data_IF_299782575318
#
_entry.id   IF_299782575318
#
_cell.length_a   1.000
_cell.length_b   1.000
_cell.length_c   1.000
_cell.angle_alpha   90.00
_cell.angle_beta   90.00
_cell.angle_gamma   90.00
#
_symmetry.space_group_name_H-M   'P 1'
#
loop_
_entity.id
_entity.type
_entity.pdbx_description
1 polymer ?
#
# COMPACT_ATOMS: atom_id res chain seq x y z
N UNK A 1 31.60 -42.00 18.67
CA UNK A 1 31.74 -40.49 17.77
C UNK A 1 30.15 -40.22 17.88
N UNK A 2 29.80 -39.02 18.10
CA UNK A 2 28.49 -38.28 17.92
C UNK A 2 28.87 -36.67 17.32
N UNK A 3 27.56 -36.19 17.23
CA UNK A 3 27.35 -34.52 16.46
C UNK A 3 25.83 -34.87 17.98
N UNK A 4 25.55 -33.80 18.16
CA UNK A 4 24.87 -33.33 19.20
C UNK A 4 24.43 -31.71 18.60
N UNK A 5 23.22 -31.48 18.41
CA UNK A 5 22.59 -30.12 18.50
C UNK A 5 21.07 -29.90 18.68
N UNK A 6 21.20 -28.61 19.56
CA UNK A 6 20.27 -28.02 20.78
C UNK A 6 19.41 -27.21 19.57
N UNK A 7 18.17 -27.86 18.99
CA UNK A 7 17.32 -26.80 18.47
C UNK A 7 17.00 -25.23 18.96
N UNK A 8 16.42 -24.60 18.68
CA UNK A 8 15.51 -23.55 19.14
C UNK A 8 14.24 -23.55 18.76
N UNK A 9 13.42 -24.31 19.45
CA UNK A 9 12.33 -24.86 19.58
C UNK A 9 11.44 -23.69 19.39
N UNK A 10 11.69 -22.50 19.83
CA UNK A 10 11.07 -21.63 19.75
C UNK A 10 10.40 -21.21 18.60
N UNK A 11 11.63 -20.59 17.51
CA UNK A 11 11.10 -20.33 16.30
C UNK A 11 11.66 -21.42 15.12
N UNK A 12 12.23 -22.79 15.41
CA UNK A 12 12.27 -24.10 14.91
C UNK A 12 11.68 -25.56 15.01
N UNK A 13 11.26 -25.77 14.20
CA UNK A 13 10.54 -26.86 14.15
C UNK A 13 11.51 -28.46 13.46
N UNK A 14 12.46 -29.26 13.91
CA UNK A 14 12.37 -30.51 13.45
C UNK A 14 11.35 -31.13 12.62
N UNK A 15 11.73 -31.39 11.49
CA UNK A 15 10.73 -31.90 10.65
C UNK A 15 10.46 -34.07 10.63
N UNK A 16 11.89 -34.09 11.43
CA UNK A 16 12.04 -35.96 11.37
C UNK A 16 12.43 -36.08 10.51
N UNK A 17 12.94 -34.95 9.15
CA UNK A 17 13.86 -35.79 7.97
C UNK A 17 14.95 -35.54 8.52
N UNK A 18 16.12 -36.07 8.06
CA UNK A 18 17.87 -36.21 8.38
C UNK A 18 17.79 -37.21 7.66
N UNK A 19 19.00 -37.12 6.86
CA UNK A 19 20.61 -37.82 6.38
C UNK A 19 22.07 -37.69 6.64
N UNK A 20 22.88 -38.44 6.49
CA UNK A 20 24.00 -38.44 6.63
C UNK A 20 24.86 -38.34 5.38
N UNK A 21 26.37 -38.33 5.12
CA UNK A 21 26.77 -38.40 4.24
C UNK A 21 28.16 -38.82 3.98
N UNK A 22 29.32 -39.87 3.76
CA UNK A 22 30.42 -39.60 3.93
C UNK A 22 31.15 -38.49 3.10
N UNK A 23 32.10 -38.36 3.44
CA UNK A 23 32.65 -37.15 2.88
C UNK A 23 34.34 -37.85 2.20
N UNK A 24 34.36 -39.06 2.28
CA UNK A 24 35.38 -39.85 1.86
C UNK A 24 34.81 -41.09 1.34
N UNK A 25 35.90 -42.05 0.96
CA UNK A 25 36.02 -42.88 0.31
C UNK A 25 35.79 -44.06 1.78
N UNK A 26 35.05 -45.01 1.59
CA UNK A 26 34.67 -45.66 2.86
C UNK A 26 34.41 -47.11 3.22
N UNK A 27 35.54 -48.30 3.83
CA UNK A 27 34.74 -49.89 3.63
C UNK A 27 34.26 -49.98 4.64
N UNK A 28 33.01 -50.31 4.47
CA UNK A 28 32.13 -51.12 5.67
C UNK A 28 31.68 -52.42 5.33
N UNK A 29 32.62 -53.82 5.87
CA UNK A 29 32.95 -54.94 5.54
C UNK A 29 33.35 -55.27 3.95
N UNK A 30 32.93 -55.55 3.01
CA UNK A 30 33.30 -55.83 2.29
C UNK A 30 32.56 -54.42 1.16
N UNK A 31 32.00 -54.16 1.63
CA UNK A 31 31.70 -52.51 0.78
C UNK A 31 32.33 -52.02 0.73
N UNK A 32 32.43 -50.99 -0.57
CA UNK A 32 32.98 -49.38 -0.89
C UNK A 32 32.34 -48.70 -1.05
N UNK A 33 31.80 -47.89 0.35
CA UNK A 33 31.25 -46.55 -0.17
C UNK A 33 32.15 -45.22 -0.53
N UNK A 34 31.23 -44.63 -1.37
CA UNK A 34 32.14 -43.48 -2.35
C UNK A 34 31.83 -42.50 -1.18
N UNK A 35 32.32 -41.47 -1.27
CA UNK A 35 32.28 -39.54 -1.29
C UNK A 35 31.06 -39.15 -1.97
N UNK A 36 30.24 -38.98 -1.24
CA UNK A 36 28.79 -38.24 -1.35
C UNK A 36 28.09 -39.50 -0.81
N UNK A 37 28.06 -40.62 -0.64
CA UNK A 37 27.11 -41.81 -0.03
C UNK A 37 26.09 -41.91 1.00
N UNK A 38 25.17 -41.88 0.99
CA UNK A 38 24.44 -41.87 1.80
C UNK A 38 24.43 -42.77 2.92
N UNK A 39 24.97 -42.68 4.53
CA UNK A 39 25.35 -43.94 5.41
C UNK A 39 24.65 -43.86 6.35
N UNK A 40 22.88 -42.52 6.06
CA UNK A 40 21.77 -42.83 7.34
C UNK A 40 21.81 -44.09 8.26
N UNK A 41 21.69 -45.55 7.29
CA UNK A 41 21.27 -46.57 8.24
C UNK A 41 22.65 -46.68 8.85
N UNK A 42 23.86 -46.49 8.75
CA UNK A 42 25.30 -46.38 9.79
C UNK A 42 25.02 -45.40 11.05
N UNK A 43 24.03 -44.23 10.86
CA UNK A 43 23.89 -43.62 11.75
C UNK A 43 22.64 -43.33 12.83
N UNK A 44 22.78 -43.28 14.14
CA UNK A 44 21.34 -43.39 14.95
C UNK A 44 21.21 -42.51 15.79
N UNK A 45 19.92 -42.04 15.39
CA UNK A 45 19.19 -40.65 16.07
C UNK A 45 18.51 -40.96 17.31
N UNK A 46 19.31 -40.01 18.53
CA UNK A 46 18.81 -39.96 19.63
C UNK A 46 17.89 -38.58 19.68
N UNK A 47 16.45 -38.87 19.36
CA UNK A 47 15.68 -37.09 19.68
C UNK A 47 15.13 -37.24 20.64
N UNK A 48 15.23 -36.40 21.76
CA UNK A 48 14.97 -35.78 22.95
C UNK A 48 14.12 -34.42 22.77
N UNK A 49 12.87 -34.77 22.65
CA UNK A 49 11.87 -33.46 22.97
C UNK A 49 11.85 -32.85 21.68
N UNK A 50 12.23 -33.31 20.29
CA UNK A 50 12.51 -32.43 19.12
C UNK A 50 13.03 -31.36 18.98
N UNK A 51 14.29 -31.23 20.60
CA UNK A 51 15.20 -30.24 20.51
C UNK A 51 16.34 -31.00 20.79
N UNK A 52 16.87 -31.71 21.11
CA UNK A 52 18.03 -32.36 21.34
C UNK A 52 18.22 -33.33 20.76
N UNK A 53 19.24 -33.06 19.82
CA UNK A 53 18.99 -34.31 18.37
C UNK A 53 20.45 -34.55 18.35
N UNK A 54 20.88 -35.78 19.07
CA UNK A 54 22.26 -36.78 18.70
C UNK A 54 22.41 -37.77 17.66
N UNK A 55 23.15 -37.70 16.45
CA UNK A 55 23.67 -38.37 15.70
C UNK A 55 24.76 -39.13 16.33
N UNK A 56 24.75 -40.50 16.25
CA UNK A 56 25.65 -41.28 16.98
C UNK A 56 25.75 -42.38 16.14
N UNK A 57 27.48 -42.66 15.70
CA UNK A 57 27.66 -43.83 14.68
C UNK A 57 27.17 -45.19 15.27
N UNK A 58 26.17 -45.89 14.51
CA UNK A 58 26.22 -47.14 14.83
C UNK A 58 27.74 -48.27 15.37
N UNK A 59 27.74 -49.61 15.78
CA UNK A 59 28.88 -50.36 16.34
C UNK A 59 29.59 -50.51 14.64
N UNK A 60 28.79 -51.10 13.46
CA UNK A 60 29.24 -51.54 12.50
C UNK A 60 30.23 -50.34 11.79
N UNK A 61 29.30 -49.00 11.58
CA UNK A 61 30.67 -47.77 11.20
C UNK A 61 31.58 -47.69 12.05
N UNK A 62 31.54 -47.33 13.38
CA UNK A 62 32.64 -47.81 14.60
C UNK A 62 33.62 -49.09 14.24
N UNK A 63 33.15 -50.25 14.04
CA UNK A 63 34.28 -50.77 13.92
C UNK A 63 35.09 -50.99 12.49
N UNK A 64 34.29 -50.30 11.29
CA UNK A 64 34.72 -50.30 10.32
C UNK A 64 35.74 -49.01 10.29
N UNK A 65 35.66 -48.09 10.76
CA UNK A 65 36.11 -46.95 10.92
C UNK A 65 38.31 -47.33 11.40
N UNK A 66 38.17 -48.66 12.33
CA UNK A 66 39.21 -49.17 13.22
C UNK A 66 39.95 -50.16 12.31
N UNK A 67 39.16 -50.18 11.28
CA UNK A 67 40.16 -51.71 10.26
C UNK A 67 40.89 -50.73 9.45
N UNK A 68 42.39 -51.45 9.27
CA UNK A 68 43.56 -51.17 8.80
C UNK A 68 42.81 -50.24 7.22
N UNK A 69 42.42 -50.35 6.58
CA UNK A 69 41.99 -49.69 5.33
C UNK A 69 41.47 -48.93 5.61
N UNK A 70 40.34 -48.36 6.42
CA UNK A 70 40.03 -46.98 6.69
C UNK A 70 40.86 -45.84 7.16
N UNK A 71 42.12 -46.62 7.83
CA UNK A 71 43.49 -45.90 8.75
C UNK A 71 44.40 -44.90 7.98
N UNK A 72 44.34 -45.56 6.41
CA UNK A 72 45.21 -45.15 5.81
C UNK A 72 44.76 -43.53 5.37
N UNK A 73 43.40 -43.53 5.17
CA UNK A 73 42.82 -42.50 4.77
C UNK A 73 42.11 -41.50 5.71
N UNK A 74 41.77 -40.48 4.89
CA UNK A 74 40.63 -38.96 5.63
C UNK A 74 39.43 -39.83 6.03
N UNK A 75 38.94 -39.81 7.33
CA UNK A 75 37.46 -40.07 7.55
C UNK A 75 36.82 -39.14 8.16
N UNK A 76 35.10 -38.24 7.53
CA UNK A 76 34.41 -37.38 8.15
C UNK A 76 33.05 -37.47 6.90
N UNK A 77 32.29 -37.12 7.81
CA UNK A 77 30.70 -36.90 7.10
C UNK A 77 29.97 -36.19 7.62
N UNK A 78 28.94 -36.19 6.96
CA UNK A 78 27.95 -34.72 7.12
C UNK A 78 27.01 -35.18 7.34
N UNK A 79 26.53 -34.48 8.40
CA UNK A 79 25.18 -34.77 8.52
C UNK A 79 23.62 -33.51 8.00
N UNK A 80 23.23 -33.58 7.62
CA UNK A 80 21.71 -32.88 7.39
C UNK A 80 20.80 -32.84 8.00
N UNK A 81 19.97 -31.83 8.50
CA UNK A 81 18.96 -32.20 9.10
C UNK A 81 17.72 -30.98 8.57
N UNK A 82 16.25 -31.65 8.41
CA UNK A 82 15.63 -30.74 7.92
C UNK A 82 14.76 -29.83 9.20
N UNK A 83 15.09 -28.71 9.13
CA UNK A 83 13.90 -27.58 10.13
C UNK A 83 13.20 -27.28 9.05
N UNK A 84 11.92 -26.49 10.09
CA UNK A 84 10.79 -25.70 9.74
C UNK A 84 10.77 -24.51 10.34
N UNK A 85 11.28 -23.38 10.12
CA UNK A 85 11.06 -22.02 10.68
C UNK A 85 9.38 -21.65 10.84
N UNK A 86 8.79 -21.72 12.19
CA UNK A 86 7.84 -21.85 12.88
C UNK A 86 7.64 -19.92 13.36
N UNK A 87 8.26 -19.68 12.92
CA UNK A 87 8.39 -18.05 14.05
C UNK A 87 9.73 -16.82 13.45
N UNK A 88 9.47 -15.59 13.51
CA UNK A 88 9.78 -14.06 12.82
C UNK A 88 10.52 -14.71 14.02
N UNK A 89 12.20 -13.94 14.03
CA UNK A 89 13.27 -13.78 14.65
C UNK A 89 14.50 -13.96 14.10
N UNK A 90 15.55 -13.90 14.57
CA UNK A 90 17.10 -14.26 14.26
C UNK A 90 17.14 -15.90 15.01
N UNK A 91 17.58 -16.19 14.61
CA UNK A 91 17.99 -17.80 15.32
C UNK A 91 19.61 -18.01 14.88
N UNK A 92 20.33 -18.58 16.07
CA UNK A 92 21.47 -19.01 16.03
C UNK A 92 21.72 -20.32 16.02
N UNK A 93 22.27 -21.20 15.77
CA UNK A 93 22.98 -22.43 15.44
C UNK A 93 23.86 -23.24 16.69
N UNK A 94 24.19 -23.99 16.77
CA UNK A 94 25.50 -24.54 17.53
C UNK A 94 25.33 -26.08 17.84
N UNK A 95 26.50 -26.86 16.90
CA UNK A 95 26.65 -28.31 16.83
C UNK A 95 27.93 -28.62 17.81
N UNK A 96 27.72 -29.31 18.76
CA UNK A 96 28.78 -30.21 19.23
C UNK A 96 29.17 -31.67 18.74
N UNK A 97 30.47 -32.05 18.34
CA UNK A 97 30.86 -32.99 18.06
C UNK A 97 31.35 -33.91 19.44
N UNK A 98 30.76 -34.98 19.15
CA UNK A 98 31.89 -36.13 20.47
C UNK A 98 33.23 -36.95 19.56
N UNK A 99 34.18 -36.74 19.83
CA UNK A 99 34.72 -38.09 19.18
C UNK A 99 36.14 -38.27 20.91
N UNK A 100 35.80 -39.90 21.22
CA UNK A 100 36.16 -40.48 22.32
C UNK A 100 36.05 -39.87 23.55
N UNK A 101 34.62 -39.32 23.54
CA UNK A 101 34.18 -38.75 24.83
C UNK A 101 34.83 -37.23 24.86
N UNK A 102 35.67 -36.98 24.50
CA UNK A 102 35.82 -35.58 23.94
C UNK A 102 34.96 -34.81 23.22
N UNK A 103 34.68 -33.62 24.07
CA UNK A 103 33.64 -32.35 23.03
C UNK A 103 34.64 -31.29 22.74
N UNK A 104 33.79 -30.80 21.33
CA UNK A 104 34.41 -29.67 20.39
C UNK A 104 33.05 -28.63 19.59
N UNK A 105 33.06 -27.95 20.26
CA UNK A 105 32.07 -26.86 19.99
C UNK A 105 32.39 -26.52 18.42
N UNK A 106 30.98 -26.25 17.34
CA UNK A 106 31.33 -25.83 16.37
C UNK A 106 31.60 -24.66 16.18
N UNK A 107 31.53 -23.63 15.03
CA UNK A 107 31.59 -21.88 14.93
C UNK A 107 29.83 -22.05 15.18
N UNK A 108 29.15 -20.80 15.50
CA UNK A 108 27.77 -20.61 15.21
C UNK A 108 27.69 -19.59 13.92
N UNK A 109 26.26 -20.60 13.21
CA UNK A 109 25.78 -19.79 12.65
C UNK A 109 24.59 -19.06 12.66
N UNK A 110 24.23 -18.35 11.58
CA UNK A 110 22.87 -17.34 12.29
C UNK A 110 22.00 -17.08 10.60
N UNK A 111 20.65 -17.05 11.19
CA UNK A 111 19.54 -17.13 10.12
C UNK A 111 18.43 -15.79 10.64
N UNK A 112 18.23 -15.39 9.95
CA UNK A 112 17.13 -14.39 9.71
C UNK A 112 15.58 -14.31 9.56
N UNK A 113 14.74 -14.31 10.01
CA UNK A 113 12.91 -14.32 9.14
C UNK A 113 12.80 -12.63 9.97
N UNK A 114 12.55 -12.18 8.97
CA UNK A 114 11.85 -10.65 9.24
C UNK A 114 10.73 -10.94 10.06
N UNK A 115 10.04 -9.85 10.79
CA UNK A 115 8.58 -9.60 10.95
C UNK A 115 7.84 -9.23 9.76
N UNK A 116 6.60 -9.78 10.02
CA UNK A 116 5.58 -9.04 8.94
C UNK A 116 5.72 -7.79 8.35
N UNK A 117 5.52 -7.55 6.87
CA UNK A 117 5.34 -6.17 6.81
C UNK A 117 4.23 -5.35 6.97
N UNK A 118 4.34 -3.91 6.99
CA UNK A 118 3.16 -3.54 7.30
C UNK A 118 3.10 -1.76 6.27
N UNK A 119 2.37 -2.18 5.48
CA UNK A 119 1.96 -1.49 4.36
C UNK A 119 0.73 -0.44 5.15
N UNK A 120 0.95 0.93 4.81
CA UNK A 120 -0.07 1.54 5.48
C UNK A 120 -0.65 2.47 4.02
N UNK A 121 -1.67 3.38 4.37
CA UNK A 121 -2.41 4.45 3.43
C UNK A 121 -2.81 5.55 4.21
N UNK A 122 -2.02 6.93 3.84
CA UNK A 122 -3.16 8.34 4.13
C UNK A 122 -3.70 8.85 2.23
N UNK A 123 -4.18 9.70 2.97
CA UNK A 123 -5.09 10.57 1.90
C UNK A 123 -4.53 11.82 1.93
N UNK A 124 -4.13 12.83 0.99
CA UNK A 124 -3.77 13.79 0.77
C UNK A 124 -4.26 15.17 0.24
N UNK A 125 -4.84 16.33 0.27
CA UNK A 125 -4.82 17.33 -0.66
C UNK A 125 -3.75 17.51 -1.27
N UNK A 126 -4.07 18.44 -2.03
CA UNK A 126 -2.94 19.30 -3.15
C UNK A 126 -1.93 20.18 -2.59
N UNK A 127 -2.37 20.67 -0.87
CA UNK A 127 -1.69 21.03 -0.10
C UNK A 127 -0.31 19.97 0.39
N UNK A 128 -0.77 18.68 0.59
CA UNK A 128 0.23 17.87 1.23
C UNK A 128 -0.63 17.38 2.23
N UNK A 129 -1.95 17.92 2.93
CA UNK A 129 -2.42 18.20 4.24
C UNK A 129 -3.08 16.64 4.51
N UNK A 130 -2.65 16.01 5.06
CA UNK A 130 -3.80 14.89 5.40
C UNK A 130 -5.53 15.12 5.60
N UNK A 131 -6.02 14.54 4.75
CA UNK A 131 -7.41 14.52 4.69
C UNK A 131 -8.28 13.76 5.36
N UNK A 132 -7.67 12.47 5.59
CA UNK A 132 -8.56 11.44 5.89
C UNK A 132 -9.51 11.33 7.17
N UNK A 133 -10.95 11.04 6.61
CA UNK A 133 -12.36 11.40 7.22
C UNK A 133 -12.92 12.67 6.98
N UNK A 134 -11.84 13.65 6.26
CA UNK A 134 -12.34 14.76 5.57
C UNK A 134 -13.38 15.13 4.69
N UNK A 135 -14.26 16.13 4.49
CA UNK A 135 -15.02 16.93 3.60
C UNK A 135 -14.71 16.99 2.26
N UNK A 136 -14.93 16.06 1.41
CA UNK A 136 -14.15 16.70 0.44
C UNK A 136 -15.63 16.87 -1.04
N UNK A 137 -15.38 18.06 -2.18
CA UNK A 137 -15.85 17.92 -2.88
C UNK A 137 -15.80 17.34 -4.18
N UNK A 138 -16.81 17.59 -5.03
CA UNK A 138 -16.59 17.17 -6.79
C UNK A 138 -15.39 17.65 -7.11
N UNK A 139 -14.68 17.48 -7.86
CA UNK A 139 -13.28 17.75 -8.29
C UNK A 139 -12.21 18.22 -7.99
N UNK A 140 -12.17 17.95 -6.38
CA UNK A 140 -10.95 17.35 -5.17
C UNK A 140 -9.78 16.80 -5.70
N UNK A 141 -8.50 16.54 -5.47
CA UNK A 141 -8.04 15.46 -5.90
C UNK A 141 -7.11 15.39 -4.40
N UNK A 142 -7.75 13.74 -4.91
CA UNK A 142 -7.56 13.28 -3.35
C UNK A 142 -5.95 12.47 -3.74
N UNK A 143 -5.03 12.37 -3.17
CA UNK A 143 -3.54 12.11 -3.58
C UNK A 143 -3.36 10.78 -2.18
N UNK A 144 -3.61 9.97 -3.17
CA UNK A 144 -3.11 8.72 -2.00
C UNK A 144 -1.88 8.53 -1.68
N UNK A 145 -1.11 8.12 -0.57
CA UNK A 145 -0.01 7.52 -0.66
C UNK A 145 0.24 6.79 0.59
N UNK A 146 1.03 5.26 -0.02
CA UNK A 146 0.81 4.25 0.47
C UNK A 146 2.17 3.42 0.85
N UNK A 147 2.26 2.85 2.06
CA UNK A 147 3.63 2.82 1.85
C UNK A 147 3.71 1.06 1.81
N UNK A 148 4.52 0.71 0.97
CA UNK A 148 5.38 -0.35 0.58
C UNK A 148 6.15 -1.37 1.13
N UNK A 149 6.21 -1.93 2.24
CA UNK A 149 7.35 -2.35 3.12
C UNK A 149 8.16 -3.26 2.80
N UNK A 150 9.28 -3.28 2.37
CA UNK A 150 10.06 -4.21 1.97
C UNK A 150 11.45 -4.57 3.00
N UNK A 151 11.33 -3.91 4.37
CA UNK A 151 12.32 -3.99 5.20
C UNK A 151 13.17 -5.28 5.35
N UNK A 152 12.32 -6.17 5.42
CA UNK A 152 12.04 -7.66 5.14
C UNK A 152 12.73 -8.46 4.70
N UNK A 153 12.60 -7.71 4.04
CA UNK A 153 13.50 -8.51 1.98
C UNK A 153 14.58 -7.73 1.67
N UNK A 154 15.62 -8.15 1.69
CA UNK A 154 16.83 -7.45 0.94
C UNK A 154 17.89 -8.43 0.36
N UNK A 155 18.94 -7.60 0.00
CA UNK A 155 19.74 -8.19 -0.84
C UNK A 155 20.26 -9.77 -0.63
N UNK A 156 20.50 -9.93 0.98
CA UNK A 156 20.46 -11.40 1.51
C UNK A 156 19.39 -12.45 1.71
N UNK A 157 17.86 -11.67 1.20
CA UNK A 157 17.07 -13.03 1.04
C UNK A 157 17.16 -14.11 0.08
N UNK A 158 17.21 -15.32 0.85
CA UNK A 158 17.00 -16.84 0.43
C UNK A 158 16.20 -16.56 -0.59
N UNK A 159 16.39 -17.20 -2.06
CA UNK A 159 15.60 -16.96 -3.31
C UNK A 159 15.16 -18.57 -3.80
N UNK A 160 15.91 -19.38 -3.17
CA UNK A 160 16.07 -20.98 -3.43
C UNK A 160 14.67 -21.38 -3.45
N UNK A 161 13.51 -20.96 -2.67
CA UNK A 161 12.46 -22.08 -2.59
C UNK A 161 11.32 -20.44 -2.68
N UNK A 162 11.69 -19.66 -3.58
CA UNK A 162 10.58 -18.41 -3.79
C UNK A 162 10.09 -18.79 -5.27
N UNK A 163 8.49 -19.04 -5.33
CA UNK A 163 8.19 -19.00 -6.38
C UNK A 163 7.92 -18.08 -6.90
N UNK A 164 8.49 -17.68 -8.06
CA UNK A 164 8.66 -16.02 -8.93
C UNK A 164 7.49 -15.96 -9.45
N UNK A 165 6.48 -16.70 -9.46
CA UNK A 165 5.20 -16.75 -10.33
C UNK A 165 4.22 -15.87 -9.42
N UNK A 166 4.77 -15.66 -8.04
CA UNK A 166 3.72 -15.22 -7.28
C UNK A 166 4.41 -13.87 -7.08
N UNK A 167 5.61 -13.20 -7.50
CA UNK A 167 6.03 -11.93 -7.63
C UNK A 167 6.08 -11.29 -6.83
N UNK A 168 6.47 -9.71 -7.30
CA UNK A 168 6.32 -8.80 -5.75
C UNK A 168 5.19 -7.70 -6.61
N UNK A 169 4.14 -7.59 -5.79
CA UNK A 169 3.02 -6.36 -6.30
C UNK A 169 2.37 -5.59 -5.15
N UNK A 170 2.17 -4.25 -5.51
CA UNK A 170 1.50 -3.51 -5.02
C UNK A 170 -0.36 -3.03 -5.67
N UNK A 171 -1.14 -3.43 -5.26
CA UNK A 171 -2.38 -3.42 -5.19
C UNK A 171 -3.57 -1.98 -4.58
N UNK A 172 -4.48 -1.61 -5.61
CA UNK A 172 -5.07 -0.21 -4.77
C UNK A 172 -6.42 -0.69 -5.45
N UNK A 173 -7.02 -1.03 -4.41
CA UNK A 173 -8.87 -1.05 -5.16
C UNK A 173 -9.36 0.54 -4.36
N UNK A 174 -10.02 1.29 -5.98
CA UNK A 174 -10.27 2.84 -5.40
C UNK A 174 -11.72 2.48 -5.87
N UNK A 175 -12.74 3.25 -5.14
CA UNK A 175 -14.06 3.05 -5.50
C UNK A 175 -14.59 3.91 -7.13
N UNK A 176 -14.58 3.04 -7.74
CA UNK A 176 -14.57 3.56 -9.14
C UNK A 176 -15.55 4.30 -9.56
N UNK A 177 -16.80 3.99 -8.43
CA UNK A 177 -17.98 5.09 -8.37
C UNK A 177 -18.18 6.67 -8.04
N UNK A 178 -16.74 6.96 -7.36
CA UNK A 178 -16.93 8.34 -6.90
C UNK A 178 -15.66 9.26 -7.05
N UNK A 179 -14.27 8.29 -7.85
CA UNK A 179 -13.35 8.82 -8.21
C UNK A 179 -12.82 8.18 -9.10
N UNK A 180 -11.88 9.29 -10.36
CA UNK A 180 -11.10 8.62 -11.18
C UNK A 180 -9.72 8.65 -11.07
N UNK A 181 -8.38 7.78 -11.58
CA UNK A 181 -7.29 7.46 -10.96
C UNK A 181 -6.89 9.05 -11.94
N UNK A 182 -6.05 9.41 -11.94
CA UNK A 182 -4.84 10.61 -12.39
C UNK A 182 -3.99 9.66 -12.74
N UNK A 183 -3.68 8.67 -14.03
CA UNK A 183 -2.86 7.18 -14.21
C UNK A 183 -1.41 7.95 -14.57
N UNK A 184 -1.35 9.27 -15.28
CA UNK A 184 -0.08 9.70 -15.63
C UNK A 184 0.47 10.19 -14.27
N UNK A 185 -0.18 10.51 -13.20
CA UNK A 185 0.78 10.74 -11.63
C UNK A 185 0.60 9.71 -10.89
N UNK A 186 0.07 8.80 -11.14
CA UNK A 186 0.89 7.34 -10.15
C UNK A 186 2.48 7.62 -10.60
N UNK A 187 2.94 7.03 -8.97
CA UNK A 187 4.50 7.33 -8.75
C UNK A 187 4.75 6.02 -8.05
N UNK A 188 5.25 5.45 -8.14
CA UNK A 188 6.77 5.05 -6.43
C UNK A 188 7.77 5.11 -6.92
N UNK A 189 7.93 5.28 -5.36
CA UNK A 189 9.41 6.21 -5.12
C UNK A 189 10.02 5.42 -3.71
N UNK A 190 11.54 5.47 -4.00
CA UNK A 190 12.38 4.78 -2.81
C UNK A 190 12.31 5.41 -1.73
N UNK A 191 13.00 5.08 -0.76
CA UNK A 191 13.73 5.67 0.70
C UNK A 191 14.24 7.08 0.37
N UNK A 192 15.00 7.00 -0.77
CA UNK A 192 15.62 8.75 -0.77
C UNK A 192 14.84 9.60 -1.42
N UNK A 193 13.37 9.44 -2.04
CA UNK A 193 12.47 9.48 -2.74
C UNK A 193 12.81 9.58 -4.66
N UNK A 194 13.65 9.20 -5.19
CA UNK A 194 14.01 9.12 -6.95
C UNK A 194 12.49 7.93 -7.12
N UNK A 195 12.36 8.63 -7.91
CA UNK A 195 11.47 7.42 -9.08
C UNK A 195 11.87 6.27 -9.69
N UNK A 196 11.03 5.07 -9.35
CA UNK A 196 11.44 3.81 -9.71
C UNK A 196 9.51 3.39 -10.46
N UNK A 197 9.79 4.24 -10.95
CA UNK A 197 8.20 3.84 -11.67
C UNK A 197 8.41 2.83 -12.92
N UNK A 198 9.42 3.16 -13.43
CA UNK A 198 9.88 2.65 -14.37
C UNK A 198 10.48 0.76 -14.23
N UNK A 199 10.61 0.27 -13.19
CA UNK A 199 10.58 -0.79 -12.95
C UNK A 199 9.54 -1.69 -12.63
N UNK A 200 8.22 -1.56 -12.57
CA UNK A 200 7.46 -1.56 -12.72
C UNK A 200 6.24 -1.89 -14.21
N UNK A 201 5.52 -3.12 -13.87
CA UNK A 201 3.96 -2.77 -15.21
C UNK A 201 2.97 -3.00 -14.41
N UNK A 202 2.13 -1.31 -14.97
CA UNK A 202 1.31 -0.85 -14.12
C UNK A 202 -0.36 -1.49 -14.92
N UNK A 203 -1.39 -1.94 -14.23
CA UNK A 203 -2.08 -2.83 -14.85
C UNK A 203 -3.59 -2.27 -14.22
N UNK A 204 -4.53 -1.63 -15.02
CA UNK A 204 -5.48 -0.76 -14.99
C UNK A 204 -6.72 -1.97 -15.14
N UNK A 205 -7.75 -2.12 -13.67
CA UNK A 205 -9.39 -2.74 -14.44
C UNK A 205 -9.83 -1.49 -13.97
N UNK A 206 -10.21 -0.81 -14.58
CA UNK A 206 -11.23 0.51 -14.80
C UNK A 206 -12.71 0.18 -14.21
N UNK A 207 -13.32 -1.03 -14.68
CA UNK A 207 -14.37 -1.60 -14.42
C UNK A 207 -14.56 -2.07 -13.25
N UNK A 208 -13.51 -2.59 -12.53
CA UNK A 208 -13.30 -3.10 -10.67
C UNK A 208 -12.86 -2.00 -9.77
N UNK A 209 -12.61 -0.73 -10.34
CA UNK A 209 -11.51 -0.10 -9.44
C UNK A 209 -10.24 -0.53 -9.06
N UNK A 210 -9.80 -0.92 -9.94
CA UNK A 210 -8.43 -1.41 -9.54
C UNK A 210 -7.35 -1.35 -10.11
N UNK A 211 -5.84 -1.23 -9.58
CA UNK A 211 -4.41 -1.19 -10.28
C UNK A 211 -4.03 -2.07 -9.39
N UNK A 212 -2.90 -2.60 -10.57
CA UNK A 212 -1.83 -3.88 -9.68
C UNK A 212 -0.48 -3.22 -10.50
N UNK A 213 0.52 -2.65 -9.50
CA UNK A 213 1.52 -2.10 -9.79
C UNK A 213 2.48 -3.44 -9.59
N UNK A 214 3.28 -4.53 -10.91
CA UNK A 214 3.71 -5.23 -10.79
C UNK A 214 5.44 -5.52 -10.91
N UNK A 215 6.04 -5.88 -10.20
CA UNK A 215 7.88 -5.61 -10.18
C UNK A 215 7.93 -6.32 -11.68
N UNK A 216 8.74 -5.85 -12.37
CA UNK A 216 8.82 -6.86 -14.18
C UNK A 216 9.77 -7.83 -13.69
N UNK A 217 11.09 -7.36 -12.77
CA UNK A 217 11.80 -8.50 -12.56
C UNK A 217 12.03 -8.77 -11.11
N UNK A 218 11.18 -9.45 -10.72
CA UNK A 218 10.59 -9.84 -9.12
C UNK A 218 12.27 -9.58 -7.82
N UNK A 219 12.73 -10.78 -8.45
CA UNK A 219 14.25 -11.18 -7.83
C UNK A 219 15.18 -9.64 -8.11
N UNK A 220 15.51 -8.85 -9.02
CA UNK A 220 16.41 -8.54 -9.72
C UNK A 220 16.26 -6.87 -8.46
N UNK A 221 14.70 -7.14 -8.61
CA UNK A 221 13.89 -5.69 -7.97
C UNK A 221 14.30 -5.80 -6.79
N UNK A 222 14.21 -6.87 -5.97
CA UNK A 222 14.59 -7.07 -4.50
C UNK A 222 16.03 -7.16 -4.34
N UNK A 223 16.77 -7.61 -5.04
CA UNK A 223 18.11 -6.92 -4.91
C UNK A 223 18.61 -6.11 -4.99
N UNK A 224 17.90 -4.79 -5.44
CA UNK A 224 17.80 -3.46 -5.80
C UNK A 224 17.68 -2.66 -4.88
N UNK A 225 16.13 -2.97 -4.32
CA UNK A 225 15.13 -1.90 -3.67
C UNK A 225 14.64 -2.68 -2.36
N UNK A 226 15.43 -3.93 -1.86
CA UNK A 226 14.73 -3.94 -0.80
C UNK A 226 15.22 -3.93 0.09
N UNK A 227 15.31 -4.00 1.56
CA UNK A 227 15.44 -3.67 2.43
C UNK A 227 15.15 -2.07 3.32
N UNK A 228 13.84 -1.25 2.43
CA UNK A 228 13.50 -0.56 2.82
C UNK A 228 11.78 -0.38 2.60
N UNK A 229 10.88 1.34 3.14
CA UNK A 229 9.76 1.05 2.44
C UNK A 229 10.09 1.91 0.99
N UNK A 230 8.75 1.60 0.45
CA UNK A 230 8.69 2.67 -0.93
C UNK A 230 7.64 3.41 -0.84
N UNK A 231 7.30 4.82 -1.43
CA UNK A 231 6.12 4.91 -0.77
C UNK A 231 5.73 5.14 -2.42
N UNK A 232 4.02 4.74 -2.50
CA UNK A 232 3.49 4.64 -3.90
C UNK A 232 2.35 6.28 -3.67
N UNK A 233 2.14 6.77 -4.60
CA UNK A 233 1.72 7.74 -4.71
C UNK A 233 0.58 7.57 -5.75
N UNK A 234 -1.31 7.70 -5.51
CA UNK A 234 -2.19 7.55 -6.39
C UNK A 234 -3.05 8.79 -6.46
N UNK A 235 -2.65 10.19 -6.85
CA UNK A 235 -3.64 10.86 -7.41
C UNK A 235 -5.45 10.56 -7.61
N UNK A 236 -6.48 10.97 -7.09
CA UNK A 236 -7.34 10.50 -7.50
C UNK A 236 -8.23 11.84 -7.86
N UNK A 237 -9.21 11.66 -8.77
CA UNK A 237 -10.18 12.95 -8.44
C UNK A 237 -11.93 12.43 -8.50
N UNK A 238 -12.17 13.17 -7.27
CA UNK A 238 -13.50 12.94 -6.94
C UNK A 238 -14.70 13.53 -8.70
N UNK A 239 -15.43 12.64 -8.78
CA UNK A 239 -15.97 12.61 -10.02
C UNK A 239 -17.84 13.77 -9.83
N UNK A 240 -17.90 13.92 -11.13
CA UNK A 240 -19.29 14.85 -10.94
C UNK A 240 -20.54 14.36 -10.32
N UNK A 241 -21.14 14.99 -10.00
CA UNK A 241 -22.85 14.68 -9.13
C UNK A 241 -22.68 13.43 -8.24
N UNK A 242 -21.80 13.14 -7.77
CA UNK A 242 -21.74 11.91 -6.38
C UNK A 242 -22.10 12.31 -5.31
N UNK A 243 -22.47 11.72 -4.15
CA UNK A 243 -22.08 11.94 -3.02
C UNK A 243 -21.88 10.81 -1.66
N UNK A 244 -21.76 11.18 -0.95
CA UNK A 244 -21.82 9.77 0.14
C UNK A 244 -20.34 9.53 0.50
N UNK A 245 -20.14 8.32 1.14
CA UNK A 245 -18.31 8.21 1.30
C UNK A 245 -17.58 7.44 0.49
N UNK A 246 -16.69 8.04 0.15
CA UNK A 246 -15.29 7.41 -0.31
C UNK A 246 -14.30 6.32 0.21
N UNK A 247 -14.23 5.36 0.13
CA UNK A 247 -12.94 4.56 0.74
C UNK A 247 -12.05 3.94 -0.34
N UNK A 248 -11.32 3.81 0.25
CA UNK A 248 -9.83 3.39 -0.54
C UNK A 248 -8.95 2.08 0.49
N UNK A 249 -8.62 1.58 -0.09
CA UNK A 249 -7.95 0.23 0.37
C UNK A 249 -6.89 0.06 -0.63
N UNK A 250 -5.49 -0.88 -0.20
CA UNK A 250 -4.41 -1.02 -0.54
C UNK A 250 -4.18 -2.60 -0.32
N UNK A 251 -3.17 -3.20 -1.03
CA UNK A 251 -2.56 -4.93 -0.59
C UNK A 251 -1.42 -4.90 -1.13
N UNK A 252 -0.28 -4.93 -0.15
CA UNK A 252 0.89 -5.83 -0.70
C UNK A 252 0.93 -7.04 -0.95
N UNK A 253 1.88 -7.60 -1.90
CA UNK A 253 2.00 -8.61 -1.89
C UNK A 253 3.87 -8.60 -2.30
N UNK A 254 4.21 -10.25 -1.29
CA UNK A 254 6.22 -10.01 -1.86
C UNK A 254 5.54 -11.59 -1.53
N UNK A 255 6.09 -12.66 -2.65
CA UNK A 255 6.30 -13.58 -3.05
C UNK A 255 5.18 -14.47 -2.49
N UNK A 256 3.76 -14.04 -2.63
CA UNK A 256 2.27 -14.90 -2.14
C UNK A 256 2.21 -14.47 -0.63
N UNK A 257 3.03 -13.49 0.32
CA UNK A 257 2.27 -12.91 1.37
C UNK A 257 1.80 -11.67 0.95
N UNK A 258 0.69 -11.60 1.36
CA UNK A 258 -0.47 -11.08 1.05
C UNK A 258 -0.60 -9.58 2.16
N UNK A 259 -0.67 -8.92 1.94
CA UNK A 259 -0.81 -8.11 3.54
C UNK A 259 -1.64 -6.19 3.21
N UNK A 260 -2.91 -6.35 3.97
CA UNK A 260 -3.49 -5.15 3.28
C UNK A 260 -3.33 -3.45 4.57
N UNK A 261 -3.48 -2.41 3.97
CA UNK A 261 -3.42 -1.24 4.49
C UNK A 261 -4.30 -1.44 5.44
N UNK A 262 -4.60 -0.40 5.61
CA UNK A 262 -5.97 0.43 6.49
C UNK A 262 -6.98 0.85 5.64
N UNK A 263 -7.42 1.02 5.90
CA UNK A 263 -8.59 1.71 4.73
C UNK A 263 -8.97 3.03 5.12
N UNK A 264 -8.77 4.28 3.80
CA UNK A 264 -8.96 5.61 4.15
C UNK A 264 -10.40 5.68 3.80
N UNK A 265 -11.02 6.77 4.20
CA UNK A 265 -12.42 7.37 3.80
C UNK A 265 -12.60 8.95 4.13
N UNK A 266 -13.75 9.31 2.77
CA UNK A 266 -13.62 10.47 2.38
C UNK A 266 -15.01 10.60 2.82
N UNK A 267 -15.86 11.94 3.14
CA UNK A 267 -17.14 12.44 2.86
C UNK A 267 -17.52 13.32 1.82
N UNK A 268 -18.12 12.93 0.42
CA UNK A 268 -18.64 13.61 -0.57
C UNK A 268 -20.59 14.28 0.26
N UNK A 269 -20.31 15.46 -0.18
CA UNK A 269 -21.79 16.36 0.44
C UNK A 269 -22.69 16.06 -0.63
N UNK A 270 -23.91 15.52 -0.30
CA UNK A 270 -24.83 15.86 -1.21
C UNK A 270 -24.82 17.44 -1.97
N UNK A 271 -24.41 17.60 -2.98
CA UNK A 271 -24.79 18.87 -4.24
C UNK A 271 -25.93 19.22 -4.59
N UNK A 272 -26.21 20.27 -4.61
CA UNK A 272 -27.92 20.39 -4.89
C UNK A 272 -27.98 22.05 -5.22
N UNK A 273 -27.39 22.72 -6.62
CA UNK A 273 -27.82 24.04 -6.88
C UNK A 273 -29.08 24.41 -7.23
N UNK A 274 -29.64 25.33 -7.30
CA UNK A 274 -31.20 25.97 -7.71
C UNK A 274 -31.20 26.96 -8.15
N UNK A 275 -32.12 27.01 -8.99
CA UNK A 275 -32.77 28.62 -9.88
C UNK A 275 -34.40 28.80 -9.59
N UNK A 276 -34.55 29.85 -9.45
CA UNK A 276 -35.65 30.65 -9.08
C UNK A 276 -35.52 31.75 -10.05
N UNK A 277 -37.17 31.83 -9.80
CA UNK A 277 -37.56 33.77 -10.65
C UNK A 277 -38.09 34.51 -9.38
N UNK A 278 -37.71 35.87 -9.22
CA UNK A 278 -38.19 36.55 -8.29
C UNK A 278 -38.62 37.94 -8.81
N UNK A 279 -39.29 38.91 -7.90
CA UNK A 279 -39.62 40.02 -8.77
C UNK A 279 -38.21 40.93 -8.29
N UNK A 280 -38.42 41.39 -6.98
CA UNK A 280 -37.38 41.66 -6.10
C UNK A 280 -36.23 41.08 -5.39
N UNK A 281 -34.85 41.20 -5.39
CA UNK A 281 -34.35 40.81 -4.69
C UNK A 281 -34.27 40.50 -3.27
N UNK A 282 -34.37 39.74 -2.56
CA UNK A 282 -34.84 38.89 -1.56
C UNK A 282 -36.45 38.74 -0.90
N UNK A 283 -37.14 38.41 -1.83
CA UNK A 283 -38.56 37.70 -2.31
C UNK A 283 -38.51 36.69 -1.94
N UNK A 284 -39.50 36.28 -0.92
CA UNK A 284 -39.40 34.89 -0.50
C UNK A 284 -40.36 34.26 -1.63
N UNK A 285 -40.68 34.90 -2.21
CA UNK A 285 -41.94 33.94 -3.27
C UNK A 285 -41.29 34.18 -4.29
N UNK A 286 -41.20 32.72 -4.55
CA UNK A 286 -41.12 32.19 -6.19
C UNK A 286 -42.03 32.86 -7.33
N UNK A 287 -41.87 33.65 -8.34
CA UNK A 287 -42.72 33.46 -9.47
C UNK A 287 -41.63 32.51 -10.29
N UNK A 288 -41.91 30.67 -10.36
CA UNK A 288 -42.15 29.81 -11.10
C UNK A 288 -43.37 29.24 -11.91
N UNK A 289 -43.57 29.67 -12.42
CA UNK A 289 -44.81 29.07 -13.56
C UNK A 289 -45.57 30.44 -13.35
N UNK A 290 -45.49 30.94 -12.70
CA UNK A 290 -46.11 32.85 -13.23
C UNK A 290 -46.00 33.30 -14.32
N UNK A 291 -47.17 33.91 -14.51
CA UNK A 291 -46.68 35.17 -16.03
C UNK A 291 -46.05 36.23 -15.70
N UNK A 292 -45.20 36.74 -16.13
CA UNK A 292 -44.11 37.76 -16.12
C UNK A 292 -45.31 38.72 -17.53
N UNK A 293 -45.59 39.74 -17.21
CA UNK A 293 -45.88 41.02 -17.23
C UNK A 293 -44.43 41.69 -18.49
N UNK A 294 -45.00 41.46 -19.97
CA UNK A 294 -44.62 42.21 -20.86
C UNK A 294 -43.74 43.76 -20.25
N UNK A 295 -42.53 43.34 -20.21
CA UNK A 295 -41.28 44.76 -19.93
C UNK A 295 -41.23 45.11 -18.48
N UNK A 296 -41.87 43.99 -17.71
CA UNK A 296 -41.53 43.84 -16.38
C UNK A 296 -40.31 43.34 -16.16
N UNK A 297 -39.31 44.28 -15.25
CA UNK A 297 -38.26 43.61 -14.88
C UNK A 297 -38.34 42.11 -13.11
N UNK A 298 -37.64 41.20 -13.60
CA UNK A 298 -37.57 40.66 -12.57
C UNK A 298 -36.15 40.08 -12.15
N UNK A 299 -36.10 39.72 -11.46
CA UNK A 299 -34.51 38.73 -11.55
C UNK A 299 -34.53 36.70 -10.87
N UNK A 300 -33.54 36.09 -12.12
CA UNK A 300 -33.33 35.06 -11.99
C UNK A 300 -32.43 34.91 -10.39
N UNK A 301 -32.54 33.93 -9.31
CA UNK A 301 -32.05 33.77 -8.55
C UNK A 301 -31.21 32.19 -8.62
N UNK A 302 -30.01 32.42 -8.35
CA UNK A 302 -29.28 31.58 -8.37
C UNK A 302 -28.97 31.07 -6.88
N UNK A 303 -28.99 29.81 -6.20
CA UNK A 303 -28.72 29.25 -4.89
C UNK A 303 -27.36 28.41 -5.47
N UNK A 304 -26.21 28.28 -4.73
CA UNK A 304 -25.16 27.88 -4.60
C UNK A 304 -25.53 26.33 -4.15
N UNK A 305 -24.42 25.00 -4.56
CA UNK A 305 -24.61 24.31 -3.07
C UNK A 305 -23.89 24.70 -2.20
N UNK A 306 -23.60 24.05 -0.71
CA UNK A 306 -23.02 24.02 0.57
C UNK A 306 -21.78 23.97 0.45
N UNK A 307 -20.32 24.70 0.32
CA UNK A 307 -19.45 23.89 0.55
C UNK A 307 -19.28 23.59 2.27
N UNK A 308 -19.21 22.39 2.35
CA UNK A 308 -19.51 21.69 3.74
C UNK A 308 -18.45 22.69 4.82
N UNK A 309 -18.84 22.54 6.01
CA UNK A 309 -18.01 23.02 7.66
C UNK A 309 -16.90 22.11 7.68
N UNK A 310 -15.93 22.24 8.02
CA UNK A 310 -14.50 21.67 8.00
C UNK A 310 -14.02 21.10 7.04
N UNK A 311 -14.73 21.79 5.56
CA UNK A 311 -14.13 21.14 4.07
C UNK A 311 -12.48 21.25 4.69
N UNK A 312 -12.06 19.81 4.12
CA UNK A 312 -10.51 19.37 3.53
C UNK A 312 -10.10 19.58 2.40
N UNK A 313 -10.55 19.30 1.16
CA UNK A 313 -10.24 20.08 0.05
C UNK A 313 -9.36 20.87 -0.09
N UNK A 314 -9.68 21.75 -1.58
CA UNK A 314 -8.69 23.17 -1.78
C UNK A 314 -9.76 23.64 -2.82
N UNK A 315 -10.38 24.80 -2.37
CA UNK A 315 -11.29 25.40 -3.69
C UNK A 315 -10.57 26.11 -4.25
N UNK A 316 -10.23 25.91 -5.68
CA UNK A 316 -9.18 26.91 -6.44
C UNK A 316 -10.29 27.35 -7.36
N UNK A 317 -11.62 27.20 -7.83
CA UNK A 317 -12.63 28.26 -8.22
C UNK A 317 -14.08 27.94 -8.37
N UNK A 318 -14.69 29.00 -7.74
CA UNK A 318 -16.41 28.66 -7.71
C UNK A 318 -17.07 29.99 -8.70
N UNK A 319 -17.52 29.73 -9.94
CA UNK A 319 -18.09 29.80 -10.72
C UNK A 319 -20.09 29.60 -11.13
N UNK A 320 -20.76 30.87 -11.60
CA UNK A 320 -22.80 30.25 -11.67
C UNK A 320 -22.13 30.93 -12.79
N UNK A 321 -23.14 29.98 -14.24
CA UNK A 321 -22.92 30.40 -14.96
C UNK A 321 -24.64 30.16 -15.67
N UNK A 322 -25.22 31.22 -16.91
CA UNK A 322 -26.56 30.79 -17.00
C UNK A 322 -26.67 31.43 -18.40
N UNK A 323 -26.88 30.40 -18.97
CA UNK A 323 -27.56 30.91 -20.84
C UNK A 323 -28.84 31.48 -20.91
N UNK A 324 -29.08 33.02 -20.94
CA UNK A 324 -30.35 33.47 -21.06
C UNK A 324 -30.47 33.27 -22.46
N UNK A 325 -32.30 33.04 -22.64
CA UNK A 325 -32.55 33.42 -23.76
C UNK A 325 -32.98 35.08 -24.26
N UNK A 326 -31.76 34.86 -24.94
CA UNK A 326 -31.85 36.32 -25.47
C UNK A 326 -32.70 37.10 -26.02
N UNK A 327 -33.80 36.06 -26.83
CA UNK A 327 -34.79 36.71 -27.90
C UNK A 327 -35.89 36.85 -26.45
N UNK A 328 -35.97 36.51 -25.54
CA UNK A 328 -37.35 37.08 -25.14
C UNK A 328 -36.83 37.85 -23.29
N UNK A 329 -35.50 37.41 -22.88
CA UNK A 329 -34.58 37.98 -21.83
C UNK A 329 -34.08 38.77 -22.21
N UNK A 330 -33.84 40.18 -21.57
CA UNK A 330 -32.79 41.03 -21.97
C UNK A 330 -32.16 41.48 -20.54
N UNK A 331 -31.08 40.66 -20.71
CA UNK A 331 -29.66 41.17 -18.95
C UNK A 331 -29.68 42.84 -18.94
N UNK A 332 -30.24 43.47 -18.39
CA UNK A 332 -30.21 44.64 -17.17
C UNK A 332 -28.19 45.45 -17.30
N UNK A 333 -27.83 44.45 -17.01
CA UNK A 333 -26.50 44.80 -16.19
C UNK A 333 -26.79 44.32 -14.76
N UNK A 334 -27.61 44.70 -14.30
CA UNK A 334 -27.99 44.61 -12.85
C UNK A 334 -27.92 43.34 -12.20
N UNK A 335 -26.79 42.88 -11.42
CA UNK A 335 -26.53 41.57 -10.50
C UNK A 335 -26.24 41.99 -9.16
N UNK A 336 -26.45 40.92 -8.42
CA UNK A 336 -25.65 41.10 -7.16
C UNK A 336 -25.47 39.44 -6.24
N UNK A 337 -24.65 39.56 -5.29
CA UNK A 337 -24.39 38.08 -4.78
C UNK A 337 -24.50 38.73 -3.39
N UNK A 338 -25.39 37.64 -2.36
CA UNK A 338 -25.66 37.41 -0.67
C UNK A 338 -24.86 36.11 -0.51
N UNK A 339 -24.27 36.32 0.71
CA UNK A 339 -24.18 35.05 1.83
C UNK A 339 -25.46 34.58 2.28
N UNK A 340 -25.74 33.15 2.04
CA UNK A 340 -26.56 32.54 2.92
C UNK A 340 -25.95 32.12 4.28
N UNK A 341 -24.79 31.96 4.30
CA UNK A 341 -24.63 31.95 5.41
C UNK A 341 -23.19 32.61 6.23
N UNK A 342 -23.00 32.60 7.66
CA UNK A 342 -22.05 33.34 8.10
C UNK A 342 -20.68 32.32 8.04
N UNK A 343 -19.40 33.41 7.30
CA UNK A 343 -18.05 33.19 7.33
C UNK A 343 -16.93 34.19 7.24
N UNK A 344 -15.92 33.39 7.77
CA UNK A 344 -14.92 34.82 7.77
C UNK A 344 -13.74 34.38 6.48
N UNK A 345 -13.43 35.48 6.04
CA UNK A 345 -12.67 35.57 5.13
C UNK A 345 -10.60 35.61 5.75
N UNK A 346 -9.56 35.49 4.83
CA UNK A 346 -8.62 34.74 5.14
C UNK A 346 -8.00 36.27 5.91
N UNK A 347 -9.01 37.49 6.04
CA UNK A 347 -7.86 38.58 6.09
C UNK A 347 -8.79 38.82 7.98
N UNK A 348 -9.42 38.15 8.22
CA UNK A 348 -10.31 37.58 9.34
C UNK A 348 -11.74 38.70 9.29
N UNK A 349 -11.84 39.22 8.10
CA UNK A 349 -12.97 39.84 8.12
C UNK A 349 -14.62 38.71 7.96
N UNK A 350 -15.27 38.94 9.14
CA UNK A 350 -16.78 38.66 9.60
C UNK A 350 -17.75 39.03 8.28
N UNK A 351 -18.57 37.86 7.82
CA UNK A 351 -19.34 37.79 6.66
C UNK A 351 -20.68 37.25 7.75
N UNK A 352 -21.55 37.50 7.46
CA UNK A 352 -22.74 37.60 8.11
C UNK A 352 -24.12 36.80 7.06
N UNK A 353 -25.02 36.24 7.19
CA UNK A 353 -25.71 35.91 6.43
C UNK A 353 -26.24 36.92 5.67
N UNK A 354 -27.17 37.02 4.56
CA UNK A 354 -27.74 38.21 4.34
C UNK A 354 -27.11 39.59 3.73
N UNK A 355 -25.05 39.36 3.84
CA UNK A 355 -24.52 40.20 3.48
C UNK A 355 -24.46 40.79 2.22
N UNK A 356 -24.38 41.72 1.62
CA UNK A 356 -23.72 41.74 -0.18
C UNK A 356 -22.44 41.78 -0.07
N UNK A 357 -22.29 40.13 -1.10
CA UNK A 357 -20.49 40.37 -0.76
C UNK A 357 -20.16 40.13 -2.67
N UNK A 358 -20.94 40.86 -3.30
CA UNK A 358 -21.04 41.34 -4.73
C UNK A 358 -19.37 41.97 -5.33
N UNK A 359 -18.56 42.29 -4.22
CA UNK A 359 -17.61 43.21 -4.50
C UNK A 359 -16.34 41.82 -4.49
N UNK A 360 -17.03 40.87 -4.10
CA UNK A 360 -15.70 39.24 -4.55
C UNK A 360 -15.71 39.20 -5.64
N UNK A 361 -16.57 38.85 -6.32
CA UNK A 361 -17.19 38.51 -7.44
C UNK A 361 -17.09 39.14 -8.87
N UNK A 362 -16.92 38.50 -9.80
CA UNK A 362 -16.82 39.33 -11.17
C UNK A 362 -18.10 39.11 -12.37
N UNK A 363 -19.07 39.56 -12.61
CA UNK A 363 -19.63 39.24 -13.73
C UNK A 363 -19.26 39.45 -15.03
N UNK A 364 -19.49 38.29 -15.72
CA UNK A 364 -19.38 38.87 -17.65
C UNK A 364 -20.97 37.90 -18.04
N UNK A 365 -20.97 39.13 -19.35
CA UNK A 365 -22.36 38.97 -20.21
C UNK A 365 -21.77 38.80 -21.69
N UNK A 366 -21.38 37.26 -22.09
CA UNK A 366 -20.87 37.23 -23.52
C UNK A 366 -21.60 36.72 -23.99
N UNK A 367 -22.04 36.38 -25.63
CA UNK A 367 -22.85 35.92 -26.46
C UNK A 367 -24.00 35.43 -25.57
N UNK A 368 -25.10 36.25 -24.85
CA UNK A 368 -25.81 35.75 -24.31
C UNK A 368 -26.05 34.53 -22.87
N UNK A 369 -24.25 34.17 -22.48
CA UNK A 369 -24.13 34.00 -21.33
C UNK A 369 -24.15 34.70 -20.50
N UNK A 370 -24.45 34.65 -19.09
CA UNK A 370 -24.08 35.41 -17.73
C UNK A 370 -22.90 34.14 -16.90
N UNK A 371 -22.06 34.94 -16.64
CA UNK A 371 -20.79 34.41 -15.88
C UNK A 371 -20.84 35.32 -14.71
N UNK A 372 -20.95 34.53 -13.56
CA UNK A 372 -20.46 34.92 -12.22
C UNK A 372 -19.29 34.07 -11.54
N UNK A 373 -18.32 34.80 -11.55
CA UNK A 373 -16.82 33.96 -10.98
C UNK A 373 -16.13 34.52 -9.28
N UNK A 374 -16.43 33.93 -8.82
CA UNK A 374 -15.85 34.28 -7.22
C UNK A 374 -14.35 35.12 -7.70
N UNK A 375 -13.05 35.50 -6.62
CA UNK A 375 -12.19 36.24 -6.77
C UNK A 375 -11.31 35.51 -6.24
N UNK A 376 -10.06 35.30 -6.38
CA UNK A 376 -8.75 34.99 -5.62
C UNK A 376 -8.95 35.23 -4.02
N UNK A 377 -9.33 36.48 -3.89
CA UNK A 377 -9.69 37.06 -2.04
C UNK A 377 -10.83 36.29 -1.17
N UNK A 378 -11.55 35.75 -2.08
CA UNK A 378 -12.97 35.08 -1.49
C UNK A 378 -12.55 33.52 -1.59
N UNK A 379 -11.66 32.65 -2.64
CA UNK A 379 -11.15 31.67 -2.73
C UNK A 379 -10.47 31.72 -1.48
#
# INVERSE_FOLDING_TARGET
WGMNDVLDTTHDRFTGKWHAITNYDLKVGDKTLKAGTDISAYILLENKDNKDLTFTMNQALLAALNEGSNKVGKQAWSVYLEVERIKTGDVENTQTENYNKELVRSNTVVTHTPDDPKPTKAVHNKKGEDINHGKVARGDVLSYEMTWDLKGYDKDFAFDTVDFATGVSFFDDYDETKVTPIKDLLRVKDSKGEDITNQFTISWDDAKGTVTISAKDPQAFILAYGGQELCVTLPTKVKADVSGDVYNSAEQNTFGQRIKTNTVVNHIPKVNPKKDVVIKVGDKQSQNGATIKLGEKFFYEFTSSDIPAEYAGVVEEWSLSDKLDVKHDKFSGQWSVFANSAFVLADGTKVNKGDDISKLFTMTFEQGVVKITASQAFL
#
